data_IF_545597488037
#
_entry.id   IF_545597488037
#
_cell.length_a   1.000
_cell.length_b   1.000
_cell.length_c   1.000
_cell.angle_alpha   90.00
_cell.angle_beta   90.00
_cell.angle_gamma   90.00
#
_symmetry.space_group_name_H-M   'P 1'
#
loop_
_entity.id
_entity.type
_entity.pdbx_description
1 polymer ?
2 non-polymer ?
3 non-polymer ?
4 non-polymer ?
5 water ?
#
# COMPACT_ATOMS: atom_id res chain seq x y z
N UNK A 1 -15.22 14.85 13.12
CA UNK A 1 -14.17 14.08 13.86
C UNK A 1 -14.16 12.58 13.53
N UNK A 2 -15.31 11.91 13.57
CA UNK A 2 -15.33 10.46 13.32
C UNK A 2 -15.50 10.12 11.84
N UNK A 3 -14.80 9.06 11.43
CA UNK A 3 -14.80 8.65 10.05
C UNK A 3 -16.19 8.17 9.63
N UNK A 4 -16.61 8.61 8.45
CA UNK A 4 -17.87 8.20 7.87
C UNK A 4 -17.82 8.58 6.41
N UNK A 5 -18.96 8.42 5.73
CA UNK A 5 -18.98 8.57 4.29
C UNK A 5 -18.68 10.00 3.85
N UNK A 6 -18.73 10.96 4.77
CA UNK A 6 -18.48 12.36 4.43
C UNK A 6 -16.99 12.72 4.41
N UNK A 7 -16.15 11.92 5.04
CA UNK A 7 -14.73 12.26 5.11
C UNK A 7 -13.79 11.09 4.85
N UNK A 8 -14.29 9.92 4.43
CA UNK A 8 -13.47 8.74 4.19
C UNK A 8 -14.04 7.97 3.00
N UNK A 9 -13.23 7.81 1.97
CA UNK A 9 -13.63 7.14 0.74
C UNK A 9 -14.05 5.72 0.93
N UNK A 10 -13.49 5.00 1.87
CA UNK A 10 -13.86 3.59 2.04
C UNK A 10 -15.25 3.48 2.69
N UNK A 11 -15.54 4.29 3.72
CA UNK A 11 -16.91 4.38 4.23
C UNK A 11 -17.86 4.84 3.13
N UNK A 12 -17.49 5.90 2.40
CA UNK A 12 -18.33 6.32 1.28
C UNK A 12 -18.69 5.12 0.39
N UNK A 13 -17.69 4.31 0.04
CA UNK A 13 -17.95 3.25 -0.91
C UNK A 13 -18.86 2.17 -0.31
N UNK A 14 -18.58 1.77 0.92
CA UNK A 14 -19.37 0.71 1.53
C UNK A 14 -20.82 1.13 1.61
N UNK A 15 -21.05 2.36 2.09
CA UNK A 15 -22.44 2.82 2.22
C UNK A 15 -23.13 2.94 0.85
N UNK A 16 -22.37 3.26 -0.19
CA UNK A 16 -22.94 3.35 -1.52
C UNK A 16 -23.46 2.02 -2.05
N UNK A 17 -22.95 0.89 -1.53
CA UNK A 17 -23.41 -0.43 -1.95
C UNK A 17 -24.17 -1.14 -0.81
N UNK A 18 -24.56 -0.41 0.22
CA UNK A 18 -25.36 -0.98 1.27
C UNK A 18 -24.62 -1.85 2.24
N UNK A 19 -23.30 -1.73 2.34
CA UNK A 19 -22.53 -2.57 3.24
C UNK A 19 -22.58 -1.93 4.62
N UNK A 20 -23.02 -2.68 5.62
CA UNK A 20 -23.30 -2.12 6.96
C UNK A 20 -22.12 -2.23 7.91
N UNK A 21 -20.93 -2.53 7.41
CA UNK A 21 -19.81 -2.88 8.28
C UNK A 21 -19.53 -1.77 9.29
N UNK A 22 -19.21 -2.19 10.52
CA UNK A 22 -18.86 -1.31 11.63
C UNK A 22 -17.52 -1.71 12.22
N UNK A 23 -16.74 -0.70 12.55
CA UNK A 23 -15.43 -0.93 13.13
C UNK A 23 -15.51 -1.32 14.60
N UNK A 24 -14.75 -2.34 14.98
CA UNK A 24 -14.58 -2.71 16.39
C UNK A 24 -13.10 -2.87 16.68
N UNK A 25 -12.52 -1.96 17.48
CA UNK A 25 -11.08 -2.00 17.72
C UNK A 25 -10.66 -3.26 18.43
N UNK A 26 -11.58 -3.90 19.18
CA UNK A 26 -11.25 -5.16 19.86
C UNK A 26 -10.84 -6.25 18.90
N UNK A 27 -11.22 -6.12 17.63
CA UNK A 27 -10.90 -7.15 16.65
C UNK A 27 -9.45 -7.10 16.20
N UNK A 28 -8.74 -6.01 16.44
CA UNK A 28 -7.40 -5.84 15.87
C UNK A 28 -6.39 -6.43 16.84
N UNK A 29 -5.55 -7.34 16.34
CA UNK A 29 -4.56 -8.05 17.15
C UNK A 29 -3.36 -7.15 17.47
N UNK A 30 -2.66 -7.43 18.56
CA UNK A 30 -1.57 -6.54 18.99
C UNK A 30 -0.49 -6.37 17.95
N UNK A 31 -0.12 -7.45 17.27
CA UNK A 31 0.88 -7.34 16.23
C UNK A 31 0.46 -6.30 15.18
N UNK A 32 -0.83 -6.28 14.84
CA UNK A 32 -1.29 -5.39 13.78
C UNK A 32 -1.34 -3.97 14.28
N UNK A 33 -1.81 -3.77 15.53
CA UNK A 33 -1.70 -2.45 16.13
C UNK A 33 -0.27 -1.97 16.09
N UNK A 34 0.67 -2.83 16.50
CA UNK A 34 2.07 -2.41 16.56
C UNK A 34 2.56 -1.99 15.18
N UNK A 35 2.32 -2.84 14.18
CA UNK A 35 2.77 -2.56 12.82
C UNK A 35 2.07 -1.33 12.25
N UNK A 36 0.76 -1.18 12.47
CA UNK A 36 0.10 -0.02 11.87
C UNK A 36 0.66 1.27 12.44
N UNK A 37 0.78 1.36 13.77
CA UNK A 37 1.26 2.63 14.35
C UNK A 37 2.71 2.92 13.95
N UNK A 38 3.52 1.87 13.82
CA UNK A 38 4.89 2.06 13.35
C UNK A 38 4.90 2.58 11.91
N UNK A 39 4.00 2.07 11.07
CA UNK A 39 3.91 2.60 9.71
C UNK A 39 3.46 4.04 9.72
N UNK A 40 2.47 4.38 10.55
CA UNK A 40 2.04 5.77 10.62
C UNK A 40 3.21 6.67 10.98
N UNK A 41 3.92 6.31 12.05
CA UNK A 41 4.95 7.19 12.56
C UNK A 41 6.11 7.27 11.59
N UNK A 42 6.39 6.20 10.85
CA UNK A 42 7.42 6.32 9.83
C UNK A 42 6.99 7.25 8.71
N UNK A 43 5.69 7.21 8.34
CA UNK A 43 5.19 8.03 7.25
C UNK A 43 5.05 9.48 7.68
N UNK A 44 4.76 9.72 8.97
CA UNK A 44 4.48 11.05 9.49
C UNK A 44 5.81 11.78 9.65
N UNK A 45 6.28 12.36 8.54
CA UNK A 45 7.69 12.75 8.47
C UNK A 45 8.02 13.89 9.44
N UNK A 46 7.04 14.73 9.77
CA UNK A 46 7.26 15.83 10.67
C UNK A 46 6.82 15.54 12.10
N UNK A 47 6.27 14.36 12.36
CA UNK A 47 5.86 13.92 13.70
C UNK A 47 4.85 14.90 14.33
N UNK A 48 3.85 15.29 13.56
CA UNK A 48 2.76 16.12 14.03
C UNK A 48 1.48 15.34 14.34
N UNK A 49 1.49 14.01 14.24
CA UNK A 49 0.26 13.25 14.44
C UNK A 49 -0.71 13.24 13.29
N UNK A 50 -0.30 13.72 12.13
CA UNK A 50 -1.11 13.73 10.93
C UNK A 50 -0.31 13.11 9.79
N UNK A 51 -0.98 12.32 8.98
CA UNK A 51 -0.43 11.85 7.73
C UNK A 51 -1.02 12.68 6.58
N UNK A 52 -0.16 13.23 5.72
CA UNK A 52 -0.59 13.98 4.54
C UNK A 52 -0.12 13.28 3.26
N UNK A 53 -0.77 13.60 2.14
CA UNK A 53 -0.33 13.07 0.86
C UNK A 53 1.10 13.46 0.55
N UNK A 54 1.49 14.69 0.88
CA UNK A 54 2.86 15.10 0.62
C UNK A 54 3.85 14.18 1.31
N UNK A 55 3.53 13.77 2.52
CA UNK A 55 4.43 12.88 3.23
C UNK A 55 4.42 11.49 2.60
N UNK A 56 3.23 10.99 2.24
CA UNK A 56 3.09 9.69 1.61
C UNK A 56 3.91 9.61 0.31
N UNK A 57 3.88 10.68 -0.50
CA UNK A 57 4.51 10.64 -1.82
C UNK A 57 6.03 10.64 -1.76
N UNK A 58 6.62 11.01 -0.62
CA UNK A 58 8.07 10.99 -0.50
C UNK A 58 8.63 9.61 -0.86
N UNK A 59 7.88 8.57 -0.63
CA UNK A 59 8.44 7.23 -0.75
C UNK A 59 8.48 6.76 -2.19
N UNK A 60 7.37 6.85 -2.95
CA UNK A 60 7.45 6.54 -4.39
C UNK A 60 8.39 7.46 -5.10
N UNK A 61 8.48 8.71 -4.67
CA UNK A 61 9.44 9.61 -5.31
C UNK A 61 10.86 9.12 -5.07
N UNK A 62 11.16 8.56 -3.87
CA UNK A 62 12.48 7.98 -3.66
C UNK A 62 12.68 6.72 -4.51
N UNK A 63 11.62 5.94 -4.70
CA UNK A 63 11.71 4.80 -5.60
C UNK A 63 12.13 5.26 -6.98
N UNK A 64 11.47 6.31 -7.50
CA UNK A 64 11.78 6.89 -8.80
C UNK A 64 13.25 7.26 -8.91
N UNK A 65 13.84 7.80 -7.84
CA UNK A 65 15.22 8.24 -7.90
C UNK A 65 16.17 7.09 -8.12
N UNK A 66 15.84 5.90 -7.59
CA UNK A 66 16.75 4.77 -7.57
C UNK A 66 16.69 3.92 -8.82
N UNK A 67 15.80 4.21 -9.74
CA UNK A 67 15.67 3.43 -10.96
C UNK A 67 15.62 4.43 -12.10
N UNK A 68 15.46 3.94 -13.33
CA UNK A 68 15.29 4.80 -14.49
C UNK A 68 14.04 4.35 -15.22
N UNK A 69 12.90 4.69 -14.64
CA UNK A 69 11.62 4.26 -15.16
C UNK A 69 11.14 5.27 -16.18
N UNK A 70 10.23 4.84 -17.02
CA UNK A 70 9.69 5.80 -17.96
C UNK A 70 8.78 6.80 -17.26
N UNK A 71 8.64 7.96 -17.89
CA UNK A 71 7.81 9.01 -17.34
C UNK A 71 6.38 8.52 -17.14
N UNK A 72 5.87 7.71 -18.07
CA UNK A 72 4.50 7.21 -17.92
C UNK A 72 4.43 6.13 -16.85
N UNK A 73 5.45 5.30 -16.74
CA UNK A 73 5.45 4.38 -15.60
C UNK A 73 5.38 5.14 -14.29
N UNK A 74 6.14 6.22 -14.19
CA UNK A 74 6.23 6.97 -12.94
C UNK A 74 4.89 7.61 -12.65
N UNK A 75 4.23 8.09 -13.70
CA UNK A 75 2.93 8.74 -13.52
C UNK A 75 1.87 7.71 -13.11
N UNK A 76 1.91 6.52 -13.68
CA UNK A 76 1.03 5.44 -13.21
C UNK A 76 1.25 5.13 -11.73
N UNK A 77 2.51 5.07 -11.28
CA UNK A 77 2.80 4.80 -9.88
C UNK A 77 2.29 5.93 -9.00
N UNK A 78 2.56 7.19 -9.39
CA UNK A 78 2.04 8.34 -8.66
C UNK A 78 0.53 8.25 -8.52
N UNK A 79 -0.18 8.03 -9.63
CA UNK A 79 -1.63 7.91 -9.61
C UNK A 79 -2.08 6.79 -8.68
N UNK A 80 -1.44 5.62 -8.79
CA UNK A 80 -1.85 4.48 -7.97
C UNK A 80 -1.65 4.75 -6.49
N UNK A 81 -0.52 5.37 -6.14
CA UNK A 81 -0.25 5.69 -4.75
C UNK A 81 -1.28 6.69 -4.25
N UNK A 82 -1.62 7.67 -5.06
CA UNK A 82 -2.62 8.65 -4.63
C UNK A 82 -3.95 7.97 -4.38
N UNK A 83 -4.38 7.12 -5.30
CA UNK A 83 -5.67 6.46 -5.15
C UNK A 83 -5.66 5.57 -3.92
N UNK A 84 -4.59 4.79 -3.78
CA UNK A 84 -4.48 3.87 -2.66
C UNK A 84 -4.59 4.61 -1.34
N UNK A 85 -3.84 5.70 -1.17
CA UNK A 85 -3.84 6.31 0.16
C UNK A 85 -5.09 7.16 0.39
N UNK A 86 -5.67 7.72 -0.66
CA UNK A 86 -6.99 8.33 -0.54
C UNK A 86 -8.00 7.32 -0.01
N UNK A 87 -7.98 6.10 -0.55
CA UNK A 87 -8.93 5.11 -0.06
C UNK A 87 -8.54 4.55 1.31
N UNK A 88 -7.27 4.73 1.71
CA UNK A 88 -6.83 4.46 3.08
C UNK A 88 -7.17 5.60 4.03
N UNK A 89 -7.84 6.66 3.58
CA UNK A 89 -8.29 7.73 4.45
C UNK A 89 -7.47 8.99 4.41
N UNK A 90 -6.39 9.06 3.63
CA UNK A 90 -5.58 10.27 3.57
C UNK A 90 -6.27 11.25 2.65
N UNK A 91 -7.10 12.11 3.23
CA UNK A 91 -7.68 13.20 2.48
C UNK A 91 -6.60 14.11 1.89
N UNK A 92 -6.68 14.49 0.61
CA UNK A 92 -5.60 15.32 0.04
C UNK A 92 -5.55 16.71 0.62
N UNK A 93 -6.62 17.13 1.29
CA UNK A 93 -6.66 18.42 1.97
C UNK A 93 -6.47 18.30 3.47
N UNK A 94 -7.18 17.38 4.11
CA UNK A 94 -7.14 17.27 5.57
C UNK A 94 -6.13 16.29 6.09
N UNK A 95 -5.53 15.45 5.24
CA UNK A 95 -4.66 14.42 5.77
C UNK A 95 -5.48 13.44 6.59
N UNK A 96 -4.82 12.79 7.54
CA UNK A 96 -5.44 11.79 8.38
C UNK A 96 -4.73 11.75 9.74
N UNK A 97 -5.51 11.74 10.81
CA UNK A 97 -4.94 11.81 12.16
C UNK A 97 -4.56 10.43 12.67
N UNK A 98 -3.50 10.39 13.48
CA UNK A 98 -3.01 9.12 14.02
C UNK A 98 -4.15 8.31 14.65
N UNK A 99 -5.04 8.97 15.37
CA UNK A 99 -6.07 8.29 16.14
C UNK A 99 -7.14 7.64 15.27
N UNK A 100 -7.18 7.98 14.00
CA UNK A 100 -8.06 7.35 13.03
C UNK A 100 -7.36 6.35 12.12
N UNK A 101 -6.06 6.13 12.32
CA UNK A 101 -5.31 5.37 11.32
C UNK A 101 -5.70 3.91 11.33
N UNK A 102 -5.78 3.29 12.51
CA UNK A 102 -6.15 1.87 12.58
C UNK A 102 -7.50 1.65 11.93
N UNK A 103 -8.45 2.51 12.29
CA UNK A 103 -9.80 2.38 11.76
C UNK A 103 -9.80 2.57 10.25
N UNK A 104 -9.06 3.57 9.77
CA UNK A 104 -8.98 3.80 8.32
C UNK A 104 -8.47 2.56 7.61
N UNK A 105 -7.48 1.86 8.20
CA UNK A 105 -6.96 0.64 7.60
C UNK A 105 -7.98 -0.47 7.60
N UNK A 106 -8.77 -0.60 8.66
CA UNK A 106 -9.70 -1.71 8.71
C UNK A 106 -10.92 -1.47 7.82
N UNK A 107 -11.37 -0.23 7.64
CA UNK A 107 -12.50 -0.05 6.74
C UNK A 107 -12.04 -0.22 5.30
N UNK A 108 -10.79 0.15 5.01
CA UNK A 108 -10.26 -0.11 3.68
C UNK A 108 -10.25 -1.61 3.38
N UNK A 109 -9.89 -2.44 4.38
CA UNK A 109 -9.83 -3.87 4.14
C UNK A 109 -11.22 -4.42 3.81
N UNK A 110 -12.24 -3.98 4.54
CA UNK A 110 -13.61 -4.40 4.21
C UNK A 110 -13.99 -3.95 2.80
N UNK A 111 -13.62 -2.72 2.41
CA UNK A 111 -13.94 -2.25 1.07
C UNK A 111 -13.25 -3.08 -0.01
N UNK A 112 -12.00 -3.52 0.22
CA UNK A 112 -11.39 -4.44 -0.73
C UNK A 112 -12.14 -5.77 -0.78
N UNK A 113 -12.60 -6.28 0.37
CA UNK A 113 -13.40 -7.51 0.33
C UNK A 113 -14.70 -7.32 -0.45
N UNK A 114 -15.33 -6.15 -0.32
CA UNK A 114 -16.59 -5.88 -1.03
C UNK A 114 -16.35 -5.82 -2.53
N UNK A 115 -15.28 -5.16 -2.90
CA UNK A 115 -14.84 -5.13 -4.26
C UNK A 115 -14.58 -6.52 -4.81
N UNK A 116 -13.93 -7.36 -4.07
CA UNK A 116 -13.66 -8.70 -4.51
C UNK A 116 -14.94 -9.41 -4.82
N UNK A 117 -15.83 -9.39 -3.86
CA UNK A 117 -17.08 -10.06 -4.00
C UNK A 117 -17.86 -9.54 -5.20
N UNK A 118 -17.65 -8.31 -5.55
CA UNK A 118 -18.36 -7.70 -6.63
C UNK A 118 -17.63 -7.72 -7.93
N UNK A 119 -16.48 -8.35 -7.98
CA UNK A 119 -15.72 -8.42 -9.21
C UNK A 119 -15.16 -7.10 -9.67
N UNK A 120 -15.08 -6.14 -8.77
CA UNK A 120 -14.47 -4.86 -9.07
C UNK A 120 -12.97 -4.91 -8.83
N UNK A 121 -12.20 -4.02 -9.43
CA UNK A 121 -10.73 -4.13 -9.34
C UNK A 121 -10.21 -3.82 -7.94
N UNK A 122 -9.23 -4.62 -7.51
CA UNK A 122 -8.58 -4.42 -6.21
C UNK A 122 -7.65 -3.21 -6.27
N UNK A 123 -7.68 -2.39 -5.24
CA UNK A 123 -6.79 -1.23 -5.29
C UNK A 123 -5.40 -1.63 -4.86
N UNK A 124 -5.27 -2.72 -4.12
CA UNK A 124 -3.94 -3.24 -3.81
C UNK A 124 -3.27 -3.74 -5.07
N UNK A 125 -4.03 -4.42 -5.94
CA UNK A 125 -3.46 -4.90 -7.19
C UNK A 125 -3.08 -3.76 -8.10
N UNK A 126 -3.91 -2.71 -8.13
CA UNK A 126 -3.55 -1.50 -8.86
C UNK A 126 -2.20 -0.94 -8.39
N UNK A 127 -2.01 -0.84 -7.07
CA UNK A 127 -0.75 -0.31 -6.55
C UNK A 127 0.41 -1.23 -6.90
N UNK A 128 0.21 -2.53 -6.80
CA UNK A 128 1.30 -3.47 -7.07
C UNK A 128 1.70 -3.45 -8.54
N UNK A 129 0.71 -3.45 -9.45
CA UNK A 129 1.02 -3.48 -10.87
C UNK A 129 1.62 -2.16 -11.37
N UNK A 130 1.35 -1.05 -10.69
CA UNK A 130 2.04 0.19 -11.07
C UNK A 130 3.47 0.19 -10.57
N UNK A 131 3.69 -0.27 -9.37
CA UNK A 131 5.06 -0.33 -8.88
C UNK A 131 5.87 -1.33 -9.69
N UNK A 132 5.22 -2.41 -10.11
CA UNK A 132 5.89 -3.48 -10.82
C UNK A 132 6.79 -2.93 -11.89
N UNK A 133 6.20 -2.16 -12.79
CA UNK A 133 6.94 -1.64 -13.92
C UNK A 133 8.06 -0.71 -13.47
N UNK A 134 7.84 0.04 -12.40
CA UNK A 134 8.90 0.92 -11.95
C UNK A 134 10.04 0.11 -11.35
N UNK A 135 9.71 -0.95 -10.60
CA UNK A 135 10.74 -1.81 -10.01
C UNK A 135 11.54 -2.54 -11.09
N UNK A 136 10.89 -2.87 -12.18
CA UNK A 136 11.52 -3.66 -13.20
C UNK A 136 12.49 -2.80 -13.97
N UNK A 137 13.60 -2.39 -13.37
CA UNK A 137 14.54 -1.50 -14.05
C UNK A 137 15.29 -2.21 -15.17
N UNK A 138 15.32 -3.57 -15.13
CA UNK A 138 15.87 -4.44 -16.18
C UNK A 138 15.22 -4.22 -17.53
N UNK A 139 13.92 -3.96 -17.52
CA UNK A 139 13.18 -4.14 -18.75
C UNK A 139 12.77 -5.56 -19.08
N UNK A 140 12.97 -6.53 -18.18
CA UNK A 140 12.75 -7.91 -18.59
C UNK A 140 11.33 -8.37 -18.33
N UNK A 141 10.45 -7.47 -17.89
CA UNK A 141 9.09 -7.85 -17.70
C UNK A 141 8.80 -8.50 -16.38
N UNK A 142 9.78 -8.57 -15.50
CA UNK A 142 9.65 -9.23 -14.19
C UNK A 142 10.42 -8.46 -13.12
N UNK A 143 10.24 -8.88 -11.87
CA UNK A 143 10.96 -8.26 -10.78
C UNK A 143 11.88 -9.29 -10.15
N UNK A 144 13.19 -9.02 -10.18
CA UNK A 144 14.15 -9.95 -9.58
C UNK A 144 14.57 -9.43 -8.20
N UNK A 145 15.43 -10.20 -7.48
CA UNK A 145 15.59 -9.88 -6.06
C UNK A 145 16.27 -8.53 -5.89
N UNK A 146 17.22 -8.21 -6.77
CA UNK A 146 17.87 -6.90 -6.69
C UNK A 146 16.86 -5.79 -6.95
N UNK A 147 15.98 -5.99 -7.93
CA UNK A 147 14.92 -5.00 -8.12
C UNK A 147 14.07 -4.85 -6.86
N UNK A 148 13.86 -5.92 -6.09
CA UNK A 148 13.02 -5.77 -4.90
C UNK A 148 13.80 -5.11 -3.76
N UNK A 149 15.10 -5.42 -3.66
CA UNK A 149 15.97 -4.75 -2.69
C UNK A 149 15.94 -3.23 -2.91
N UNK A 150 16.01 -2.79 -4.15
CA UNK A 150 15.92 -1.35 -4.39
C UNK A 150 14.68 -0.79 -3.74
N UNK A 151 13.56 -1.50 -3.85
CA UNK A 151 12.34 -1.03 -3.22
C UNK A 151 12.49 -0.97 -1.70
N UNK A 152 13.19 -1.94 -1.12
CA UNK A 152 13.43 -1.90 0.31
C UNK A 152 14.25 -0.67 0.69
N UNK A 153 15.27 -0.38 -0.09
CA UNK A 153 16.13 0.77 0.19
C UNK A 153 15.33 2.06 0.13
N UNK A 154 14.49 2.22 -0.91
CA UNK A 154 13.65 3.40 -1.01
C UNK A 154 12.72 3.52 0.19
N UNK A 155 12.32 2.41 0.79
CA UNK A 155 11.40 2.47 1.91
C UNK A 155 12.08 2.39 3.27
N UNK A 156 13.41 2.49 3.34
CA UNK A 156 14.11 2.39 4.63
C UNK A 156 13.79 1.06 5.31
N UNK A 157 13.62 0.01 4.51
CA UNK A 157 13.60 -1.36 5.03
C UNK A 157 14.99 -1.91 4.76
N UNK A 158 15.57 -2.69 5.67
CA UNK A 158 16.89 -3.27 5.42
C UNK A 158 16.86 -4.21 4.23
N UNK A 159 17.85 -4.08 3.35
CA UNK A 159 17.80 -4.77 2.06
C UNK A 159 17.75 -6.29 2.22
N UNK A 160 18.09 -6.82 3.40
CA UNK A 160 17.97 -8.25 3.67
C UNK A 160 16.53 -8.71 3.90
N UNK A 161 15.60 -7.80 4.23
CA UNK A 161 14.20 -8.22 4.25
C UNK A 161 13.76 -8.73 2.87
N UNK A 162 14.38 -8.22 1.80
CA UNK A 162 13.95 -8.60 0.46
C UNK A 162 14.06 -10.10 0.24
N UNK A 163 15.19 -10.70 0.63
CA UNK A 163 15.39 -12.13 0.40
C UNK A 163 14.28 -12.95 1.02
N UNK A 164 13.83 -12.57 2.21
CA UNK A 164 12.75 -13.28 2.89
C UNK A 164 11.45 -13.20 2.11
N UNK A 165 11.00 -11.97 1.84
CA UNK A 165 9.74 -11.76 1.12
C UNK A 165 9.77 -12.45 -0.22
N UNK A 166 10.88 -12.32 -0.93
CA UNK A 166 10.99 -12.87 -2.26
C UNK A 166 10.82 -14.37 -2.23
N UNK A 167 11.64 -15.05 -1.42
CA UNK A 167 11.46 -16.50 -1.23
C UNK A 167 10.00 -16.85 -0.97
N UNK A 168 9.30 -16.04 -0.18
CA UNK A 168 7.96 -16.48 0.18
C UNK A 168 6.98 -16.24 -0.94
N UNK A 169 7.23 -15.27 -1.81
CA UNK A 169 6.27 -14.97 -2.85
C UNK A 169 6.58 -15.64 -4.18
N UNK A 170 7.83 -16.06 -4.40
CA UNK A 170 8.23 -16.70 -5.66
C UNK A 170 7.97 -18.20 -5.56
N UNK A 171 6.69 -18.54 -5.46
CA UNK A 171 6.33 -19.94 -5.28
C UNK A 171 6.47 -20.73 -6.58
N UNK A 172 6.42 -20.00 -7.70
CA UNK A 172 6.89 -20.36 -9.05
C UNK A 172 8.26 -21.00 -9.07
N UNK A 173 9.13 -20.60 -8.17
CA UNK A 173 10.55 -20.93 -8.29
C UNK A 173 11.12 -20.47 -9.63
N UNK A 174 10.76 -19.26 -10.09
CA UNK A 174 11.40 -18.74 -11.30
C UNK A 174 12.61 -17.86 -11.03
N UNK A 175 12.90 -17.55 -9.76
CA UNK A 175 13.86 -16.51 -9.45
C UNK A 175 13.40 -15.11 -9.78
N UNK A 176 12.12 -14.93 -10.17
CA UNK A 176 11.52 -13.63 -10.43
C UNK A 176 10.15 -13.59 -9.75
N UNK A 177 9.72 -12.39 -9.37
CA UNK A 177 8.32 -12.16 -9.00
C UNK A 177 7.56 -11.74 -10.25
N UNK A 178 6.70 -12.61 -10.74
CA UNK A 178 5.74 -12.24 -11.77
C UNK A 178 4.61 -11.42 -11.12
N UNK A 179 3.78 -10.78 -11.94
CA UNK A 179 2.82 -9.82 -11.38
C UNK A 179 1.99 -10.41 -10.25
N UNK A 180 1.38 -11.59 -10.38
CA UNK A 180 0.56 -12.10 -9.26
C UNK A 180 1.35 -12.33 -8.00
N UNK A 181 2.64 -12.54 -8.11
CA UNK A 181 3.39 -12.77 -6.91
C UNK A 181 3.75 -11.46 -6.23
N UNK A 182 3.88 -10.39 -6.99
CA UNK A 182 4.11 -9.11 -6.32
C UNK A 182 2.80 -8.63 -5.70
N UNK A 183 1.67 -8.93 -6.33
CA UNK A 183 0.39 -8.68 -5.68
C UNK A 183 0.36 -9.38 -4.33
N UNK A 184 0.65 -10.67 -4.33
CA UNK A 184 0.65 -11.41 -3.08
C UNK A 184 1.50 -10.67 -2.05
N UNK A 185 2.70 -10.26 -2.45
CA UNK A 185 3.62 -9.58 -1.54
C UNK A 185 3.06 -8.26 -1.05
N UNK A 186 2.44 -7.50 -1.94
CA UNK A 186 1.90 -6.19 -1.59
C UNK A 186 0.66 -6.31 -0.71
N UNK A 187 -0.11 -7.35 -0.88
CA UNK A 187 -1.20 -7.60 0.01
C UNK A 187 -0.72 -7.77 1.44
N UNK A 188 0.36 -8.49 1.63
CA UNK A 188 0.94 -8.62 2.96
C UNK A 188 1.57 -7.31 3.42
N UNK A 189 2.38 -6.69 2.57
CA UNK A 189 3.15 -5.52 2.99
C UNK A 189 2.22 -4.38 3.37
N UNK A 190 1.11 -4.23 2.67
CA UNK A 190 0.25 -3.10 2.80
C UNK A 190 -1.14 -3.36 3.42
N UNK A 191 -1.41 -4.53 3.94
CA UNK A 191 -2.72 -4.82 4.48
C UNK A 191 -2.84 -6.01 5.43
N UNK A 192 -2.49 -7.18 4.97
CA UNK A 192 -2.81 -8.37 5.69
C UNK A 192 -1.76 -8.68 6.72
N UNK A 193 -2.14 -9.49 7.68
CA UNK A 193 -1.17 -9.96 8.65
C UNK A 193 -0.10 -10.82 8.01
N UNK A 194 1.11 -10.68 8.46
CA UNK A 194 2.16 -11.59 8.07
C UNK A 194 1.85 -12.99 8.57
N UNK A 195 2.10 -13.96 7.72
CA UNK A 195 1.88 -15.34 8.07
C UNK A 195 3.05 -15.92 8.84
X LIG B 1 2.69 14.76 9.49
X LIG C 1 13.38 -6.93 -14.06
X LIG D 1 8.01 -16.48 -9.67
X LIG E 1 -4.80 -13.12 1.46
X LIG F 1 -0.89 -15.70 -2.53
X LIG G 1 10.92 0.14 -16.00
X LIG G 1 10.36 -0.69 -17.27
X LIG G 1 9.95 -1.29 -18.17
#
# INVERSE_FOLDING_TARGET
MPLDETNNESYRYLRSVGNTWKFNVEDVHPKMLERLYKRFDTFDLDTDGKMTMDEIMYWPDRMRQLVNATDEQVEKMRAAVHTFFFHKGVDPVNGLKREDWVEANRVFAEAERERERRGEPSLIALLSNAYYDVLDDDGDGTVDVEELKTMMKAFDVPQEAAYTFFQKADTDKTGKLERPELVHLFRKFWMEPYDPQWDGVYAYKY
CD CD
CD CD
CD CD
CD CD
NI NI
SCN S C N
#
